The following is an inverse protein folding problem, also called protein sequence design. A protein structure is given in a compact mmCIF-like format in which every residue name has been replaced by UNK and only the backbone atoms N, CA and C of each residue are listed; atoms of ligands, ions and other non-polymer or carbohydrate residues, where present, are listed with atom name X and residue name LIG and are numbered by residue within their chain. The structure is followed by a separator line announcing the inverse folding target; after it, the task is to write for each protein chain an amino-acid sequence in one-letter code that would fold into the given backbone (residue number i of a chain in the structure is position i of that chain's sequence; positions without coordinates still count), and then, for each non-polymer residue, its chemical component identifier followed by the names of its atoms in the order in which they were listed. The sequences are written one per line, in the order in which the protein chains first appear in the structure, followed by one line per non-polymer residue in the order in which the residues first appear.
data_IF_876291238273
#
_entry.id   IF_876291238273
#
_cell.length_a   1.000
_cell.length_b   1.000
_cell.length_c   1.000
_cell.angle_alpha   90.00
_cell.angle_beta   90.00
_cell.angle_gamma   90.00
#
_symmetry.space_group_name_H-M   'P 1'
#
loop_
_entity.id
_entity.type
_entity.pdbx_description
1 polymer ?
#
# COMPACT_ATOMS: atom_id res chain seq x y z
N UNK A 1 -10.97 2.22 -13.25
CA UNK A 1 -11.29 1.50 -12.09
C UNK A 1 -10.07 2.69 -11.30
N UNK A 2 -11.05 3.35 -10.19
CA UNK A 2 -10.05 4.18 -9.11
C UNK A 2 -9.10 3.31 -7.89
N UNK A 3 -8.32 3.27 -7.50
CA UNK A 3 -7.95 2.74 -6.64
C UNK A 3 -8.39 2.86 -5.34
N UNK A 4 -8.95 2.62 -4.31
CA UNK A 4 -9.44 3.99 -3.28
C UNK A 4 -8.05 4.14 -2.18
N UNK A 5 -6.58 2.94 -2.16
CA UNK A 5 -5.77 2.80 -1.65
C UNK A 5 -5.10 3.86 -2.19
N UNK A 6 -5.29 4.33 -3.39
CA UNK A 6 -4.77 5.58 -4.25
C UNK A 6 -4.90 7.05 -3.94
N UNK A 7 -6.24 6.87 -3.12
CA UNK A 7 -6.63 8.53 -2.56
C UNK A 7 -6.26 8.73 -1.54
N UNK A 8 -6.14 7.24 -0.61
CA UNK A 8 -5.64 6.89 0.62
C UNK A 8 -4.07 7.67 0.86
N UNK A 9 -3.25 7.32 -0.51
CA UNK A 9 -1.72 7.35 -0.19
C UNK A 9 -1.93 9.62 -0.40
N UNK A 10 -2.35 10.14 -1.26
CA UNK A 10 -2.38 11.14 -1.82
C UNK A 10 -3.09 12.03 -0.76
N UNK A 11 -4.14 11.52 -0.15
CA UNK A 11 -4.59 12.58 1.27
C UNK A 11 -3.46 12.62 2.34
N UNK A 12 -2.78 11.64 2.56
CA UNK A 12 -1.62 11.36 3.37
C UNK A 12 -0.18 12.07 2.55
N UNK A 13 -0.25 12.14 1.37
CA UNK A 13 0.88 12.86 1.06
C UNK A 13 2.08 11.44 0.45
N UNK A 14 1.84 10.23 0.65
CA UNK A 14 2.90 9.17 0.67
C UNK A 14 2.82 8.82 -0.89
N UNK A 15 3.65 8.84 -1.61
CA UNK A 15 4.08 8.65 -2.80
C UNK A 15 3.50 7.09 -3.10
N UNK A 16 3.65 5.76 -2.34
CA UNK A 16 2.89 4.76 -2.08
C UNK A 16 2.56 4.16 -0.82
N UNK A 17 2.02 3.28 -0.48
CA UNK A 17 1.35 2.62 0.50
C UNK A 17 2.55 2.18 1.39
N UNK A 18 3.73 1.97 0.85
CA UNK A 18 4.85 1.53 1.62
C UNK A 18 5.60 2.62 2.85
N UNK A 19 4.96 3.59 2.05
CA UNK A 19 4.97 4.89 3.25
C UNK A 19 4.42 5.03 4.46
N UNK A 20 3.56 4.24 3.85
CA UNK A 20 1.97 4.33 4.95
C UNK A 20 2.75 4.32 6.64
N UNK A 21 2.27 4.70 7.62
CA UNK A 21 3.07 4.40 8.94
C UNK A 21 1.72 3.21 9.31
N UNK A 22 0.74 3.16 9.10
CA UNK A 22 -0.77 2.32 9.13
C UNK A 22 -0.77 0.75 8.28
N UNK A 23 1.00 0.55 7.74
CA UNK A 23 1.57 -0.36 6.87
C UNK A 23 0.58 -1.71 6.76
N UNK A 24 -0.27 -2.06 6.35
CA UNK A 24 -1.35 -3.58 7.04
C UNK A 24 -2.70 -2.82 6.73
N UNK A 25 -3.16 -1.83 6.88
CA UNK A 25 -4.73 -1.49 6.62
C UNK A 25 -5.67 -2.17 6.47
N UNK A 26 -6.64 -2.45 6.79
CA UNK A 26 -8.05 -3.16 5.83
C UNK A 26 -8.07 -2.98 3.98
N UNK A 27 -7.85 -1.62 3.94
CA UNK A 27 -7.66 -1.32 2.63
C UNK A 27 -6.39 -2.13 1.76
N UNK A 28 -5.27 -2.58 2.48
CA UNK A 28 -4.64 -3.03 1.61
C UNK A 28 -4.49 -4.54 1.47
N UNK A 29 -4.98 -5.22 2.70
CA UNK A 29 -5.71 -6.39 3.30
C UNK A 29 -6.39 -6.99 1.94
N UNK A 30 -7.22 -6.12 1.29
CA UNK A 30 -8.21 -6.69 0.24
C UNK A 30 -6.93 -6.84 -0.88
N UNK A 31 -6.16 -5.62 -1.30
CA UNK A 31 -5.09 -6.20 -2.32
C UNK A 31 -4.03 -7.07 -2.31
N UNK A 32 -4.05 -7.64 -0.99
CA UNK A 32 -3.09 -8.49 -0.32
C UNK A 32 -3.79 -9.76 -0.62
N UNK A 33 -5.08 -9.85 -0.36
CA UNK A 33 -5.75 -11.13 -0.71
C UNK A 33 -6.19 -11.71 -1.88
N UNK A 34 -5.96 -10.56 -3.17
CA UNK A 34 -5.99 -10.73 -4.41
C UNK A 34 -4.78 -11.15 -5.32
N UNK A 35 -3.96 -10.03 -4.82
CA UNK A 35 -2.56 -10.37 -5.12
C UNK A 35 -1.05 -10.38 -3.91
N UNK A 36 -1.10 -11.32 -3.51
CA UNK A 36 0.19 -11.36 -2.66
C UNK A 36 0.97 -10.79 -3.32
N UNK A 37 1.85 -10.98 -4.36
CA UNK A 37 3.09 -10.05 -5.08
C UNK A 37 3.14 -8.39 -4.87
N UNK A 38 1.85 -8.18 -4.86
CA UNK A 38 1.88 -6.67 -4.41
C UNK A 38 2.58 -6.33 -2.80
N UNK A 39 2.10 -7.23 -2.17
CA UNK A 39 2.91 -7.20 -0.46
C UNK A 39 4.09 -7.71 -0.57
N UNK A 40 4.79 -8.29 -1.24
CA UNK A 40 6.44 -8.41 -1.87
C UNK A 40 6.91 -7.32 -1.75
N UNK A 41 6.58 -6.43 -3.23
CA UNK A 41 6.44 -5.13 -3.66
C UNK A 41 6.63 -4.41 -2.77
N UNK A 42 5.59 -3.84 -2.37
CA UNK A 42 6.00 -2.76 -0.74
C UNK A 42 6.67 -3.22 0.48
N UNK A 43 6.38 -4.45 0.66
CA UNK A 43 7.62 -5.14 1.58
C UNK A 43 9.14 -4.73 1.66
N UNK A 44 9.56 -4.96 -0.21
CA UNK A 44 10.80 -4.18 -0.23
C UNK A 44 10.93 -3.09 -0.59
N UNK A 45 10.14 -2.22 -1.05
CA UNK A 45 10.18 -0.88 -0.95
C UNK A 45 10.53 -0.45 0.77
N UNK A 46 9.64 -0.73 1.31
CA UNK A 46 9.68 -0.36 2.90
C UNK A 46 10.99 -0.66 3.53
N UNK A 47 11.50 -1.96 3.36
CA UNK A 47 12.75 -2.17 3.37
C UNK A 47 13.88 -1.16 3.42
N UNK A 48 13.71 -0.71 2.30
CA UNK A 48 14.54 0.60 1.72
C UNK A 48 14.35 1.88 2.32
N UNK A 49 13.41 2.24 2.57
CA UNK A 49 12.51 3.67 3.39
C UNK A 49 13.80 4.05 4.87
#
# INVERSE_FOLDING_TARGET
SECPIKSCCQEKGFQNCAYCEDYFCDNLKMTFDKDASAKERLDEIRKNL
#
